data_IF_915538036489
#
_entry.id   IF_915538036489
#
_cell.length_a   1.000
_cell.length_b   1.000
_cell.length_c   1.000
_cell.angle_alpha   90.00
_cell.angle_beta   90.00
_cell.angle_gamma   90.00
#
_symmetry.space_group_name_H-M   'P 1'
#
loop_
_entity.id
_entity.type
_entity.pdbx_description
1 polymer ?
#
# COMPACT_ATOMS: atom_id res chain seq x y z
N UNK A 1 41.65 -52.93 -58.31
CA UNK A 1 41.51 -54.84 -57.95
C UNK A 1 40.25 -54.47 -57.62
N UNK A 2 39.28 -56.37 -56.72
CA UNK A 2 38.54 -57.02 -56.47
C UNK A 2 37.50 -55.91 -55.68
N UNK A 3 36.27 -56.41 -55.07
CA UNK A 3 35.44 -57.17 -55.70
C UNK A 3 33.85 -56.62 -54.61
N UNK A 4 32.98 -56.48 -54.66
CA UNK A 4 31.47 -57.47 -55.21
C UNK A 4 30.30 -56.59 -55.35
N UNK A 5 29.37 -56.57 -56.21
CA UNK A 5 28.18 -57.74 -56.30
C UNK A 5 27.98 -57.79 -54.84
N UNK A 6 26.18 -57.61 -54.76
CA UNK A 6 25.20 -58.11 -55.85
C UNK A 6 23.99 -56.94 -55.98
N UNK A 7 23.40 -57.25 -57.28
CA UNK A 7 21.43 -56.69 -57.45
C UNK A 7 20.50 -57.89 -56.82
N UNK A 8 19.40 -57.67 -57.26
CA UNK A 8 18.56 -57.82 -57.79
C UNK A 8 17.42 -56.66 -57.92
N UNK A 9 16.66 -57.09 -59.50
CA UNK A 9 15.41 -56.11 -59.48
C UNK A 9 14.68 -57.02 -58.56
N UNK A 10 12.74 -56.29 -59.04
CA UNK A 10 11.81 -56.62 -59.90
C UNK A 10 10.40 -55.54 -59.68
N UNK A 11 10.45 -55.17 -61.07
CA UNK A 11 8.88 -55.30 -61.49
C UNK A 11 8.00 -53.91 -60.98
N UNK A 12 7.01 -53.55 -62.20
CA UNK A 12 6.57 -52.02 -61.86
C UNK A 12 5.28 -52.20 -61.39
N UNK A 13 4.53 -51.21 -61.46
CA UNK A 13 3.06 -50.94 -61.02
C UNK A 13 2.29 -50.60 -62.72
N UNK A 14 1.00 -50.98 -62.35
CA UNK A 14 -0.16 -50.29 -62.15
C UNK A 14 -1.72 -50.51 -61.87
N UNK A 15 -2.27 -49.96 -61.22
CA UNK A 15 -3.59 -50.00 -61.64
C UNK A 15 -5.15 -50.71 -60.49
N UNK A 16 -5.52 -49.83 -59.65
CA UNK A 16 -6.87 -49.87 -58.97
C UNK A 16 -7.24 -50.69 -58.11
N UNK A 17 -8.05 -50.61 -57.38
CA UNK A 17 -9.31 -50.94 -56.70
C UNK A 17 -9.34 -49.83 -55.44
N UNK A 18 -10.71 -49.62 -55.56
CA UNK A 18 -11.41 -48.66 -54.42
C UNK A 18 -11.83 -49.34 -53.67
N UNK A 19 -11.58 -49.46 -51.93
CA UNK A 19 -12.63 -49.81 -51.25
C UNK A 19 -12.57 -48.43 -50.40
N UNK A 20 -14.04 -47.89 -50.07
CA UNK A 20 -14.39 -47.27 -48.87
C UNK A 20 -14.85 -47.76 -47.72
N UNK A 21 -14.28 -47.64 -46.23
CA UNK A 21 -15.20 -47.68 -45.24
C UNK A 21 -14.63 -46.65 -44.33
N UNK A 22 -15.97 -46.32 -44.04
CA UNK A 22 -16.12 -45.10 -43.10
C UNK A 22 -16.03 -45.80 -41.47
N UNK A 23 -15.00 -45.31 -40.50
CA UNK A 23 -14.94 -45.18 -38.96
C UNK A 23 -15.32 -43.52 -38.66
N UNK A 24 -16.71 -43.77 -37.85
CA UNK A 24 -16.91 -42.47 -37.31
C UNK A 24 -16.77 -42.74 -36.07
N UNK A 25 -15.64 -42.27 -35.59
CA UNK A 25 -14.73 -42.34 -33.90
C UNK A 25 -15.31 -41.21 -33.80
N UNK A 26 -16.36 -41.50 -32.69
CA UNK A 26 -17.36 -40.16 -32.06
C UNK A 26 -16.39 -39.96 -30.92
N UNK A 27 -15.40 -38.70 -30.82
CA UNK A 27 -15.11 -38.09 -29.45
C UNK A 27 -15.67 -37.83 -28.95
N UNK A 28 -15.93 -38.46 -27.85
CA UNK A 28 -16.79 -37.99 -26.72
C UNK A 28 -15.41 -37.21 -25.33
N UNK A 29 -15.87 -35.84 -26.25
CA UNK A 29 -15.23 -34.88 -25.02
C UNK A 29 -16.07 -34.80 -23.74
N UNK A 30 -15.34 -35.91 -22.84
CA UNK A 30 -15.76 -35.43 -21.33
C UNK A 30 -15.29 -34.35 -20.91
N UNK A 31 -16.30 -33.53 -21.18
CA UNK A 31 -16.41 -31.72 -20.34
C UNK A 31 -16.06 -32.21 -18.98
N UNK A 32 -15.22 -32.70 -17.98
CA UNK A 32 -15.69 -32.39 -16.82
C UNK A 32 -15.20 -31.08 -16.33
N UNK A 33 -16.78 -30.51 -15.83
CA UNK A 33 -16.41 -28.88 -15.14
C UNK A 33 -15.78 -29.20 -15.08
N UNK A 34 -14.87 -27.77 -14.76
CA UNK A 34 -13.51 -27.03 -14.10
C UNK A 34 -13.84 -27.02 -13.17
N UNK A 35 -14.03 -27.24 -11.51
CA UNK A 35 -14.57 -26.70 -10.75
C UNK A 35 -13.99 -25.42 -10.29
N UNK A 36 -14.07 -24.67 -9.99
CA UNK A 36 -13.72 -23.32 -9.24
C UNK A 36 -13.38 -23.73 -8.17
N UNK A 37 -12.21 -23.70 -8.26
CA UNK A 37 -11.25 -23.44 -6.83
C UNK A 37 -12.33 -22.53 -6.03
N UNK A 38 -12.97 -23.03 -5.13
CA UNK A 38 -13.61 -22.03 -4.10
C UNK A 38 -12.19 -21.65 -3.11
N UNK A 39 -12.35 -20.17 -3.51
CA UNK A 39 -10.99 -19.21 -3.18
C UNK A 39 -11.21 -19.22 -1.28
N UNK A 40 -10.42 -20.42 -0.83
CA UNK A 40 -10.13 -20.57 1.07
C UNK A 40 -9.77 -19.11 1.02
N UNK A 41 -9.79 -18.19 1.80
CA UNK A 41 -9.21 -17.29 2.47
C UNK A 41 -8.26 -17.63 3.45
N UNK A 42 -6.97 -16.71 3.28
CA UNK A 42 -5.95 -18.18 3.90
C UNK A 42 -6.22 -17.45 5.51
N UNK A 43 -6.89 -16.54 6.11
CA UNK A 43 -7.31 -16.53 7.26
C UNK A 43 -8.55 -16.26 7.63
N UNK A 44 -8.76 -16.80 8.88
CA UNK A 44 -9.58 -17.43 9.49
C UNK A 44 -10.57 -16.51 10.85
N UNK A 45 -11.62 -16.43 10.76
CA UNK A 45 -12.16 -15.69 12.39
C UNK A 45 -11.70 -16.51 13.51
N UNK A 46 -11.27 -15.08 14.63
CA UNK A 46 -10.64 -15.68 15.58
C UNK A 46 -8.72 -15.63 15.69
N UNK A 47 -8.57 -15.76 14.30
CA UNK A 47 -6.85 -15.53 14.41
C UNK A 47 -6.20 -14.17 14.92
N UNK A 48 -5.24 -14.35 15.37
CA UNK A 48 -4.56 -13.46 15.70
C UNK A 48 -3.83 -12.82 14.91
N UNK A 49 -3.55 -11.69 14.23
CA UNK A 49 -2.85 -10.98 13.17
C UNK A 49 -1.70 -10.00 13.35
N UNK A 50 -0.26 -10.32 13.12
CA UNK A 50 0.67 -9.19 13.98
C UNK A 50 0.89 -8.58 12.96
N UNK A 51 1.16 -6.90 12.81
CA UNK A 51 1.30 -6.11 11.89
C UNK A 51 2.39 -5.28 11.95
N UNK A 52 3.71 -5.81 11.80
CA UNK A 52 4.84 -5.23 12.01
C UNK A 52 5.98 -4.63 10.68
N UNK A 53 6.16 -3.33 11.07
CA UNK A 53 6.46 -2.43 10.30
C UNK A 53 6.94 -1.11 11.05
N UNK A 54 6.96 -0.13 9.54
CA UNK A 54 7.77 1.40 10.34
C UNK A 54 6.48 2.21 10.29
N UNK A 55 6.87 3.75 9.91
CA UNK A 55 6.16 4.59 10.15
C UNK A 55 4.55 4.68 9.77
N UNK A 56 4.58 4.14 8.61
CA UNK A 56 3.50 3.48 7.72
C UNK A 56 2.68 2.60 7.93
N UNK A 57 3.29 1.76 8.73
CA UNK A 57 2.57 0.22 10.05
C UNK A 57 2.02 1.38 11.06
N UNK A 58 3.03 2.09 11.61
CA UNK A 58 2.87 2.87 12.62
C UNK A 58 0.73 3.61 12.77
N UNK A 59 0.90 4.57 11.55
CA UNK A 59 0.12 5.00 11.19
C UNK A 59 -1.23 4.69 10.72
N UNK A 60 -0.71 3.21 9.90
CA UNK A 60 -1.74 2.23 10.09
C UNK A 60 -2.55 1.92 11.13
N UNK A 61 -2.04 2.05 12.22
CA UNK A 61 -2.85 1.69 13.84
C UNK A 61 -3.42 2.57 14.00
N UNK A 62 -2.66 4.06 13.97
CA UNK A 62 -2.63 4.96 14.62
C UNK A 62 -4.24 5.60 14.49
N UNK A 63 -3.89 5.89 13.06
CA UNK A 63 -5.52 6.73 12.55
C UNK A 63 -6.61 5.87 12.49
N UNK A 64 -7.79 6.54 12.35
CA UNK A 64 -9.11 5.34 12.09
C UNK A 64 -8.95 4.72 10.89
N UNK A 65 -8.39 5.79 9.85
CA UNK A 65 -8.64 5.05 8.58
C UNK A 65 -7.31 4.27 8.15
N UNK A 66 -6.25 3.93 9.16
CA UNK A 66 -5.20 3.86 8.56
C UNK A 66 -5.10 2.35 8.04
N UNK A 67 -4.09 1.94 7.59
CA UNK A 67 -4.45 1.00 6.45
C UNK A 67 -4.06 -0.52 7.25
N UNK A 68 -3.96 -0.52 8.53
CA UNK A 68 -4.21 -1.76 9.16
C UNK A 68 -5.70 -2.13 9.82
N UNK A 69 -5.88 -0.61 10.10
CA UNK A 69 -7.74 -0.60 10.60
C UNK A 69 -8.47 -0.96 9.03
N UNK A 70 -8.06 -0.48 8.08
CA UNK A 70 -8.87 -0.90 6.76
C UNK A 70 -8.96 -2.30 6.72
N UNK A 71 -7.42 -3.18 6.92
CA UNK A 71 -7.70 -4.76 6.86
C UNK A 71 -8.73 -5.27 7.54
N UNK A 72 -8.73 -4.89 9.09
CA UNK A 72 -9.23 -5.45 10.07
C UNK A 72 -10.73 -5.40 9.60
N UNK A 73 -10.98 -3.76 9.16
CA UNK A 73 -12.53 -3.48 8.99
C UNK A 73 -13.22 -4.05 7.70
N UNK A 74 -12.16 -4.20 6.40
CA UNK A 74 -12.70 -5.13 5.22
C UNK A 74 -12.87 -6.63 5.64
N UNK A 75 -12.23 -7.35 6.48
CA UNK A 75 -11.99 -8.30 6.90
C UNK A 75 -13.32 -8.94 7.98
N UNK A 76 -13.19 -7.91 8.16
CA UNK A 76 -15.13 -7.58 9.34
C UNK A 76 -15.91 -7.74 8.76
N UNK A 77 -16.06 -6.72 7.79
CA UNK A 77 -17.73 -6.43 6.90
C UNK A 77 -18.19 -7.94 5.91
N UNK A 78 -16.67 -8.43 5.93
CA UNK A 78 -16.72 -9.51 5.30
C UNK A 78 -16.87 -11.35 5.83
N UNK A 79 -17.32 -10.88 7.43
CA UNK A 79 -17.40 -12.15 8.49
C UNK A 79 -15.77 -12.72 9.04
N UNK A 80 -15.28 -11.64 8.59
CA UNK A 80 -13.89 -12.50 9.10
C UNK A 80 -13.74 -11.71 10.55
N UNK A 81 -13.68 -11.69 11.80
CA UNK A 81 -12.50 -11.14 12.49
C UNK A 81 -11.85 -11.63 13.24
N UNK A 82 -10.17 -10.83 13.07
CA UNK A 82 -8.89 -11.22 13.56
C UNK A 82 -8.79 -10.22 15.05
N UNK A 83 -7.89 -10.83 15.97
CA UNK A 83 -7.43 -9.74 16.63
C UNK A 83 -6.16 -9.14 16.06
N UNK A 84 -6.18 -7.56 15.74
CA UNK A 84 -5.33 -6.72 15.59
C UNK A 84 -4.05 -7.07 16.32
N UNK A 85 -2.72 -7.11 16.32
CA UNK A 85 -1.63 -7.57 16.54
C UNK A 85 -0.61 -5.71 16.37
N UNK A 86 -1.08 -4.28 16.44
CA UNK A 86 -0.28 -3.38 16.08
C UNK A 86 1.47 -3.41 16.57
N UNK A 87 2.24 -3.66 15.74
CA UNK A 87 3.77 -3.70 15.77
C UNK A 87 4.57 -2.90 14.64
N UNK A 88 4.11 -1.86 14.53
CA UNK A 88 4.39 -0.62 13.66
C UNK A 88 5.38 0.10 14.57
N UNK A 89 5.99 0.95 14.29
CA UNK A 89 7.25 1.85 14.81
C UNK A 89 7.71 2.85 14.26
N UNK A 90 7.80 3.96 14.13
CA UNK A 90 8.21 5.17 13.40
C UNK A 90 9.68 5.07 13.08
N UNK A 91 10.11 5.52 11.96
CA UNK A 91 11.45 5.22 11.45
C UNK A 91 12.33 4.15 11.03
N UNK A 92 11.89 3.28 11.67
CA UNK A 92 12.60 1.80 11.80
C UNK A 92 12.40 1.09 10.86
N UNK A 93 13.93 0.40 10.42
CA UNK A 93 14.56 -0.47 9.48
C UNK A 93 14.35 -1.90 9.39
N UNK A 94 14.72 -2.26 8.83
CA UNK A 94 14.90 -4.21 9.06
C UNK A 94 15.68 -4.42 9.87
N UNK A 95 16.84 -4.12 10.40
CA UNK A 95 17.57 -4.12 11.17
C UNK A 95 17.04 -3.74 12.59
N UNK A 96 16.29 -2.40 12.80
CA UNK A 96 15.51 -2.40 13.97
C UNK A 96 14.29 -3.25 14.63
N UNK A 97 13.28 -3.58 12.83
CA UNK A 97 12.19 -4.77 13.44
C UNK A 97 13.15 -5.96 13.86
N UNK A 98 13.98 -6.22 13.35
CA UNK A 98 14.86 -7.92 13.68
C UNK A 98 15.10 -7.56 15.26
N UNK A 99 15.52 -6.27 15.76
CA UNK A 99 16.50 -5.86 16.99
C UNK A 99 14.94 -6.06 18.15
N UNK A 100 13.93 -5.91 17.45
CA UNK A 100 12.38 -6.24 18.31
C UNK A 100 11.67 -7.47 18.57
N UNK A 101 11.79 -8.17 17.25
CA UNK A 101 10.79 -9.17 17.11
C UNK A 101 10.45 -9.96 18.01
N UNK A 102 11.63 -10.52 18.76
CA UNK A 102 10.87 -11.65 19.99
C UNK A 102 9.87 -10.77 20.55
N UNK A 103 10.10 -9.22 21.22
CA UNK A 103 9.19 -8.46 21.84
C UNK A 103 8.51 -8.43 21.68
N UNK A 104 8.35 -8.20 20.10
CA UNK A 104 6.63 -7.43 19.33
C UNK A 104 6.14 -9.01 18.88
N UNK A 105 6.48 -9.64 18.47
CA UNK A 105 6.33 -10.37 17.48
C UNK A 105 5.69 -12.43 18.14
N UNK A 106 7.37 -12.37 18.27
CA UNK A 106 7.15 -14.05 18.66
C UNK A 106 6.89 -14.06 20.22
N UNK A 107 6.86 -13.37 21.39
CA UNK A 107 6.40 -13.53 22.60
C UNK A 107 4.73 -13.52 22.59
N UNK A 108 4.07 -12.67 21.84
CA UNK A 108 2.83 -11.98 21.47
C UNK A 108 2.10 -13.40 20.70
N UNK A 109 2.94 -14.73 20.46
CA UNK A 109 2.34 -15.50 19.71
C UNK A 109 1.10 -15.64 18.73
N UNK A 110 1.19 -14.58 18.21
CA UNK A 110 0.31 -14.55 16.60
C UNK A 110 -0.10 -15.95 16.10
N UNK A 111 -1.13 -15.60 15.31
CA UNK A 111 -1.40 -17.39 14.23
C UNK A 111 -0.65 -16.66 13.18
N UNK A 112 -0.89 -15.25 12.50
CA UNK A 112 0.03 -14.42 11.45
C UNK A 112 0.52 -13.67 11.48
N UNK A 113 2.10 -13.40 11.12
CA UNK A 113 2.24 -11.89 11.05
C UNK A 113 2.27 -11.23 9.38
N UNK A 114 2.37 -10.17 9.12
CA UNK A 114 2.44 -9.27 7.92
C UNK A 114 3.50 -8.39 8.59
N UNK A 115 4.64 -8.48 7.81
CA UNK A 115 5.66 -7.88 7.64
C UNK A 115 5.66 -6.48 6.66
N UNK A 116 6.19 -5.09 6.89
CA UNK A 116 6.14 -3.92 5.68
C UNK A 116 7.35 -3.56 6.01
N UNK A 117 8.58 -3.13 5.26
CA UNK A 117 9.95 -2.90 5.40
C UNK A 117 10.77 -2.54 4.61
N UNK A 118 11.74 -1.96 4.18
CA UNK A 118 12.01 -0.93 3.33
C UNK A 118 12.41 -0.01 2.46
N UNK A 119 11.56 1.12 3.41
CA UNK A 119 11.26 2.31 2.83
C UNK A 119 12.73 3.14 3.78
N UNK A 120 12.36 2.75 4.59
CA UNK A 120 13.58 3.59 5.44
C UNK A 120 15.31 3.12 5.26
N UNK A 121 14.81 1.80 4.94
CA UNK A 121 16.25 0.82 4.16
C UNK A 121 16.97 1.74 3.39
N UNK A 122 16.29 2.21 2.32
CA UNK A 122 16.67 2.65 1.13
C UNK A 122 16.38 4.36 1.44
N UNK A 123 15.33 4.78 1.79
CA UNK A 123 15.34 6.40 1.97
C UNK A 123 16.30 6.86 2.82
N UNK A 124 16.89 6.33 4.08
CA UNK A 124 17.92 7.40 5.00
C UNK A 124 19.24 7.27 4.32
N UNK A 125 19.03 6.76 3.25
CA UNK A 125 20.97 6.82 2.30
C UNK A 125 21.66 5.74 3.49
N UNK A 126 23.21 6.36 3.37
CA UNK A 126 24.11 5.90 4.51
C UNK A 126 23.68 5.43 6.03
N UNK A 127 22.13 5.87 6.17
CA UNK A 127 21.77 5.76 7.42
C UNK A 127 20.62 4.25 7.67
N UNK A 128 19.94 4.25 6.60
CA UNK A 128 19.03 2.83 5.88
C UNK A 128 20.02 1.48 6.27
N UNK A 129 20.01 0.82 5.48
CA UNK A 129 20.33 -0.89 5.59
C UNK A 129 20.90 -0.93 4.29
N UNK A 130 21.82 -1.35 3.53
CA UNK A 130 22.00 -2.18 2.13
C UNK A 130 21.62 -3.25 1.45
N UNK A 131 21.16 -3.51 0.99
CA UNK A 131 20.90 -4.68 0.04
C UNK A 131 20.91 -6.24 0.52
N UNK A 132 22.29 -6.56 0.63
CA UNK A 132 22.78 -8.11 1.13
C UNK A 132 23.42 -8.18 2.86
N UNK A 133 22.49 -6.29 3.29
CA UNK A 133 22.15 -6.68 4.93
C UNK A 133 20.50 -7.03 5.14
N UNK A 134 19.74 -5.99 4.45
CA UNK A 134 18.16 -5.85 4.18
C UNK A 134 17.88 -7.47 4.32
N UNK A 135 18.26 -7.89 2.97
CA UNK A 135 18.37 -9.76 2.46
C UNK A 135 18.78 -10.41 3.99
N UNK A 136 19.74 -10.33 4.34
CA UNK A 136 19.61 -11.37 5.88
C UNK A 136 18.59 -11.12 6.76
N UNK A 137 18.50 -9.43 7.13
CA UNK A 137 17.58 -9.24 7.87
C UNK A 137 15.69 -9.80 7.58
N UNK A 138 15.92 -9.68 6.49
CA UNK A 138 14.94 -10.20 6.17
C UNK A 138 14.38 -11.44 6.06
N UNK A 139 14.79 -12.58 5.36
CA UNK A 139 15.17 -13.44 5.68
C UNK A 139 14.97 -14.47 6.92
N UNK A 140 15.95 -13.51 8.35
CA UNK A 140 15.79 -13.73 9.75
C UNK A 140 14.87 -13.96 9.86
N UNK A 141 13.83 -12.51 9.68
CA UNK A 141 12.65 -12.54 10.14
C UNK A 141 11.52 -13.45 10.09
N UNK A 142 11.39 -14.00 8.61
CA UNK A 142 10.83 -15.03 7.83
C UNK A 142 11.22 -16.96 8.61
N UNK A 143 12.41 -16.68 9.00
CA UNK A 143 12.59 -17.98 9.48
C UNK A 143 12.59 -17.73 10.94
N UNK A 144 12.47 -17.18 11.35
CA UNK A 144 12.19 -16.94 13.07
C UNK A 144 10.43 -17.30 13.06
N UNK A 145 10.08 -16.22 12.68
CA UNK A 145 8.07 -16.99 12.65
C UNK A 145 7.92 -18.36 12.34
N UNK A 146 8.32 -18.98 10.85
CA UNK A 146 7.81 -20.30 10.48
C UNK A 146 8.74 -21.03 11.57
N UNK A 147 9.77 -21.00 12.41
CA UNK A 147 10.64 -21.96 13.27
C UNK A 147 9.29 -22.04 14.17
N UNK A 148 8.68 -20.93 15.01
CA UNK A 148 7.56 -21.41 15.27
C UNK A 148 6.11 -21.61 14.99
N UNK A 149 6.04 -21.67 13.96
CA UNK A 149 4.50 -22.07 13.34
C UNK A 149 3.84 -20.87 12.68
N UNK A 150 4.14 -19.28 12.59
CA UNK A 150 3.48 -18.06 12.80
C UNK A 150 3.47 -18.42 10.88
N UNK A 151 2.47 -17.48 10.72
CA UNK A 151 2.39 -17.82 9.58
C UNK A 151 3.09 -16.40 8.93
N UNK A 152 3.41 -16.11 7.06
CA UNK A 152 3.74 -14.85 6.99
C UNK A 152 3.52 -14.50 5.78
N UNK A 153 3.03 -13.25 5.93
CA UNK A 153 2.41 -12.42 4.78
C UNK A 153 3.61 -11.18 5.05
N UNK A 154 4.74 -10.94 3.34
CA UNK A 154 5.35 -10.01 3.65
C UNK A 154 4.64 -9.17 2.57
N UNK A 155 5.11 -7.73 2.66
CA UNK A 155 4.29 -6.51 2.05
C UNK A 155 5.39 -6.01 1.24
N UNK A 156 5.45 -5.67 -0.31
CA UNK A 156 6.44 -4.71 -1.01
C UNK A 156 6.29 -3.42 -0.18
N UNK A 157 7.35 -2.73 -0.15
CA UNK A 157 7.80 -1.27 0.43
C UNK A 157 7.08 -0.25 -1.12
N UNK A 158 6.18 0.40 -0.56
CA UNK A 158 5.54 1.40 -1.51
C UNK A 158 6.39 2.41 -2.17
N UNK A 159 6.34 3.11 -3.17
CA UNK A 159 7.62 4.03 -3.63
C UNK A 159 7.71 5.60 -2.54
N UNK A 160 9.41 5.40 -2.58
CA UNK A 160 9.61 6.51 -2.17
C UNK A 160 9.68 7.59 -3.16
N UNK A 161 8.55 8.46 -2.59
CA UNK A 161 7.58 9.43 -3.84
C UNK A 161 7.35 8.98 -4.89
N UNK A 162 6.72 9.89 -5.25
CA UNK A 162 5.91 9.28 -6.39
C UNK A 162 6.03 10.15 -7.64
N UNK A 163 7.31 10.38 -8.23
CA UNK A 163 7.80 10.51 -9.14
C UNK A 163 8.58 9.22 -9.48
N UNK A 164 8.22 7.84 -10.37
CA UNK A 164 8.57 6.39 -10.38
C UNK A 164 10.23 6.28 -10.72
N UNK A 165 10.12 7.25 -11.72
CA UNK A 165 12.16 7.08 -12.18
C UNK A 165 13.15 7.77 -11.49
N UNK A 166 12.35 8.32 -9.80
CA UNK A 166 13.41 8.91 -9.16
C UNK A 166 14.80 8.15 -8.42
N UNK A 167 15.72 8.43 -7.96
CA UNK A 167 16.88 7.61 -7.31
C UNK A 167 16.38 6.38 -6.15
N UNK A 168 15.41 6.83 -5.54
CA UNK A 168 15.44 5.94 -4.17
C UNK A 168 14.31 4.74 -5.10
N UNK A 169 13.46 5.30 -5.58
CA UNK A 169 12.55 4.08 -6.42
C UNK A 169 13.43 3.28 -7.25
N UNK A 170 14.39 3.64 -8.05
CA UNK A 170 15.34 2.81 -8.75
C UNK A 170 15.98 1.77 -7.71
N UNK A 171 17.18 2.40 -6.72
CA UNK A 171 17.08 1.70 -5.74
C UNK A 171 16.40 0.48 -4.74
N UNK A 172 14.76 0.93 -4.45
CA UNK A 172 13.81 0.01 -4.11
C UNK A 172 13.43 -0.87 -4.77
N UNK A 173 13.69 -0.92 -5.85
CA UNK A 173 13.25 -2.12 -6.77
C UNK A 173 14.08 -3.29 -6.23
N UNK A 174 15.66 -2.86 -6.25
CA UNK A 174 16.13 -4.55 -5.98
C UNK A 174 15.81 -5.23 -4.44
N UNK A 175 15.04 -4.36 -3.65
CA UNK A 175 14.56 -4.55 -2.13
C UNK A 175 13.16 -5.02 -2.58
N UNK A 176 12.28 -4.67 -3.21
CA UNK A 176 10.98 -5.44 -3.37
C UNK A 176 11.53 -6.78 -4.58
N UNK A 177 12.30 -6.80 -5.37
CA UNK A 177 12.37 -8.09 -6.34
C UNK A 177 12.87 -9.06 -5.40
N UNK A 178 13.72 -8.40 -4.09
CA UNK A 178 14.18 -9.65 -3.36
C UNK A 178 12.65 -10.06 -2.08
N UNK A 179 12.07 -9.67 -2.23
CA UNK A 179 10.86 -9.73 -1.18
C UNK A 179 9.88 -11.06 -1.98
N UNK A 180 9.56 -10.25 -3.21
CA UNK A 180 8.97 -11.39 -4.23
C UNK A 180 9.44 -12.71 -3.95
N UNK A 181 11.02 -12.85 -4.65
CA UNK A 181 11.71 -13.86 -4.66
C UNK A 181 11.61 -14.57 -2.93
N UNK A 182 11.71 -13.61 -2.01
CA UNK A 182 12.18 -14.37 -0.47
C UNK A 182 10.21 -15.16 -0.15
N UNK A 183 9.50 -14.69 -1.05
CA UNK A 183 7.86 -15.41 -0.48
C UNK A 183 7.58 -15.95 -1.40
N UNK A 184 8.44 -16.54 -1.80
CA UNK A 184 8.24 -17.68 -3.31
C UNK A 184 9.28 -18.94 -2.65
N UNK A 185 10.00 -18.23 -2.59
CA UNK A 185 11.43 -19.30 -1.45
C UNK A 185 10.89 -20.45 -0.47
N UNK A 186 10.42 -19.01 0.62
CA UNK A 186 9.89 -19.31 1.75
C UNK A 186 8.52 -19.80 1.78
N UNK A 187 7.88 -20.38 0.67
CA UNK A 187 6.20 -20.22 0.83
C UNK A 187 5.54 -19.04 1.17
N UNK A 188 5.43 -18.10 1.57
CA UNK A 188 4.97 -16.43 2.40
C UNK A 188 3.85 -16.44 1.39
N UNK A 189 3.15 -15.73 1.77
CA UNK A 189 1.72 -14.48 0.94
C UNK A 189 2.88 -13.17 0.80
N UNK A 190 2.37 -13.08 -0.50
CA UNK A 190 2.98 -11.40 -0.74
C UNK A 190 2.26 -10.30 -0.89
N UNK A 191 1.95 -9.48 -0.45
CA UNK A 191 1.17 -8.20 -1.27
C UNK A 191 2.00 -7.36 -1.44
N UNK A 192 1.32 -6.98 -2.45
CA UNK A 192 2.14 -5.88 -3.67
C UNK A 192 1.42 -4.74 -3.94
N UNK A 193 1.79 -3.89 -2.97
CA UNK A 193 1.30 -2.27 -2.48
C UNK A 193 2.36 -1.72 -3.33
N UNK A 194 3.39 -2.10 -3.84
CA UNK A 194 4.40 -1.13 -4.84
C UNK A 194 4.00 -1.52 -6.04
N UNK A 195 3.72 -2.61 -6.76
CA UNK A 195 3.43 -2.14 -7.84
C UNK A 195 1.60 -1.54 -8.05
N UNK A 196 0.70 -2.27 -7.21
CA UNK A 196 -0.88 -1.73 -7.15
C UNK A 196 -0.62 -0.06 -7.07
N UNK A 197 1.05 0.80 -5.99
CA UNK A 197 0.92 2.30 -6.02
C UNK A 197 1.64 2.81 -7.91
N UNK A 198 2.33 2.07 -8.49
CA UNK A 198 3.09 2.47 -9.42
C UNK A 198 1.97 2.31 -10.30
N UNK A 199 1.05 1.09 -10.82
CA UNK A 199 0.20 1.13 -11.76
C UNK A 199 -0.85 2.57 -11.46
N UNK A 200 -1.21 2.72 -10.13
CA UNK A 200 -2.12 3.97 -9.74
C UNK A 200 -1.87 5.41 -10.23
N UNK A 201 -0.18 5.26 -9.96
CA UNK A 201 0.31 6.82 -10.00
C UNK A 201 0.26 7.08 -11.51
N UNK A 202 0.93 5.97 -12.57
CA UNK A 202 0.82 5.75 -14.17
C UNK A 202 -0.41 6.32 -14.80
N UNK A 203 -1.56 5.65 -13.87
CA UNK A 203 -2.80 6.50 -14.20
C UNK A 203 -3.57 7.45 -14.12
N UNK A 204 -3.05 8.41 -13.04
CA UNK A 204 -3.82 9.06 -12.41
C UNK A 204 -3.65 10.94 -13.19
N UNK A 205 -4.17 11.29 -13.15
CA UNK A 205 -4.02 12.92 -13.80
C UNK A 205 -3.12 13.72 -13.24
N UNK A 206 -2.01 14.00 -13.46
CA UNK A 206 -1.34 15.13 -12.49
C UNK A 206 -2.22 16.34 -11.74
N UNK A 207 -2.13 16.21 -10.32
CA UNK A 207 -1.20 16.83 -9.26
C UNK A 207 -0.39 15.17 -8.73
N UNK A 208 0.95 16.02 -7.98
CA UNK A 208 1.70 15.07 -7.47
C UNK A 208 0.96 14.92 -6.05
N UNK A 209 1.47 13.76 -5.05
CA UNK A 209 0.76 13.55 -3.82
C UNK A 209 -0.95 12.99 -3.62
N UNK A 210 -0.62 11.78 -4.75
CA UNK A 210 -1.87 11.40 -5.31
C UNK A 210 -2.67 9.90 -4.31
N UNK A 211 -1.57 9.65 -3.75
CA UNK A 211 -1.59 8.31 -2.85
C UNK A 211 -0.63 8.44 -1.17
N UNK A 212 0.26 9.43 -1.10
CA UNK A 212 0.86 10.12 -0.28
C UNK A 212 0.78 11.36 0.78
N UNK A 213 1.10 11.93 1.88
CA UNK A 213 1.00 12.97 2.05
C UNK A 213 2.10 13.64 1.84
N UNK A 214 3.56 13.30 2.53
CA UNK A 214 4.60 13.80 1.82
C UNK A 214 5.85 13.63 1.11
N UNK A 215 5.21 12.19 0.45
CA UNK A 215 5.63 11.09 -0.06
C UNK A 215 5.82 9.84 0.31
N UNK A 216 6.10 9.47 1.00
CA UNK A 216 6.35 8.54 1.96
C UNK A 216 4.91 7.95 2.81
N UNK A 217 4.45 8.43 3.52
CA UNK A 217 3.42 8.56 4.74
C UNK A 217 1.77 8.24 3.63
N UNK A 218 0.99 7.31 3.75
CA UNK A 218 -0.05 7.02 2.54
C UNK A 218 -1.53 7.89 3.14
N UNK A 219 -2.18 8.08 2.06
CA UNK A 219 -3.22 9.39 2.52
C UNK A 219 -4.34 8.32 2.02
N UNK A 220 -5.71 8.35 2.52
CA UNK A 220 -6.87 7.82 2.09
C UNK A 220 -6.80 6.51 1.40
N UNK A 221 -6.57 7.08 0.22
CA UNK A 221 -6.26 6.49 -1.20
C UNK A 221 -4.90 5.69 -1.10
N UNK A 222 -3.77 5.92 -0.57
CA UNK A 222 -2.55 4.97 -0.29
C UNK A 222 -3.10 4.20 0.91
N UNK A 223 -3.56 4.51 2.02
CA UNK A 223 -4.34 3.57 3.00
C UNK A 223 -5.20 2.41 2.48
N UNK A 224 -6.03 2.50 1.68
CA UNK A 224 -6.72 1.76 1.08
C UNK A 224 -5.80 0.56 0.39
N UNK A 225 -5.49 1.41 -0.60
CA UNK A 225 -4.35 0.89 -2.04
C UNK A 225 -3.62 -0.45 -0.85
N UNK A 226 -2.90 0.06 0.29
CA UNK A 226 -2.21 -1.00 0.64
C UNK A 226 -3.62 -2.23 1.69
N UNK A 227 -4.34 -1.29 1.85
CA UNK A 227 -5.47 -2.55 2.61
C UNK A 227 -5.52 -3.36 1.32
N UNK A 228 -5.97 -2.83 0.26
CA UNK A 228 -6.51 -3.68 -0.57
C UNK A 228 -5.57 -5.09 -1.18
N UNK A 229 -4.70 -4.72 -1.60
CA UNK A 229 -2.99 -5.67 -1.66
C UNK A 229 -3.34 -6.48 -0.59
N UNK A 230 -3.57 -6.41 0.80
CA UNK A 230 -3.56 -7.10 1.84
C UNK A 230 -4.62 -8.13 1.56
N UNK A 231 -5.73 -7.55 1.84
CA UNK A 231 -6.92 -8.46 1.37
C UNK A 231 -6.98 -9.35 0.21
N UNK A 232 -6.75 -8.83 -0.93
CA UNK A 232 -6.39 -9.68 -2.08
C UNK A 232 -5.36 -10.77 -2.29
N UNK A 233 -4.29 -10.63 -1.58
CA UNK A 233 -3.19 -11.64 -1.19
C UNK A 233 -3.71 -12.64 -0.21
N UNK A 234 -4.77 -12.17 0.59
CA UNK A 234 -5.73 -13.04 1.59
C UNK A 234 -6.35 -14.45 1.13
N UNK A 235 -6.92 -13.73 -0.39
CA UNK A 235 -7.81 -14.33 -1.33
C UNK A 235 -9.23 -13.51 -1.71
N UNK A 236 -9.59 -12.51 -1.29
CA UNK A 236 -10.58 -11.63 -1.18
C UNK A 236 -10.55 -11.30 -3.22
N UNK A 237 -11.88 -11.53 -3.26
CA UNK A 237 -11.98 -11.22 -4.84
C UNK A 237 -12.69 -9.95 -5.14
N UNK A 238 -13.43 -9.42 -6.03
CA UNK A 238 -13.48 -8.21 -6.70
C UNK A 238 -14.88 -7.80 -5.59
N UNK A 239 -16.23 -8.61 -5.17
CA UNK A 239 -17.07 -8.54 -4.36
C UNK A 239 -16.66 -8.01 -2.75
N UNK A 240 -16.14 -8.87 -2.28
CA UNK A 240 -15.63 -8.83 -1.08
C UNK A 240 -14.58 -7.38 -0.75
N UNK A 241 -13.87 -7.22 -1.73
CA UNK A 241 -13.12 -6.11 -1.88
C UNK A 241 -14.35 -4.71 -1.82
N UNK A 242 -15.11 -4.81 -2.82
CA UNK A 242 -16.17 -4.13 -3.33
C UNK A 242 -17.21 -3.62 -1.70
N UNK A 243 -17.22 -4.36 -0.98
CA UNK A 243 -18.03 -4.62 0.43
C UNK A 243 -17.36 -4.16 1.64
N UNK A 244 -15.69 -4.32 1.40
CA UNK A 244 -14.64 -3.66 2.19
C UNK A 244 -14.89 -2.54 2.40
N UNK A 245 -14.58 -1.76 1.09
CA UNK A 245 -14.95 -0.46 0.18
C UNK A 245 -15.89 0.44 0.80
N UNK A 246 -17.12 -0.31 0.84
CA UNK A 246 -17.99 0.12 1.39
C UNK A 246 -18.47 0.46 2.67
N UNK A 247 -18.03 -0.24 3.53
CA UNK A 247 -17.69 -0.08 5.30
C UNK A 247 -16.69 0.81 5.48
N UNK A 248 -15.84 1.27 4.65
CA UNK A 248 -14.43 2.28 4.76
C UNK A 248 -14.82 3.38 4.50
N UNK A 249 -16.15 3.79 3.50
CA UNK A 249 -16.58 5.19 3.18
C UNK A 249 -16.89 5.92 4.22
N UNK A 250 -17.59 4.99 5.43
CA UNK A 250 -18.26 6.53 6.78
C UNK A 250 -16.64 6.40 7.86
N UNK A 251 -15.86 5.76 7.76
CA UNK A 251 -14.32 5.67 8.38
C UNK A 251 -13.83 7.35 8.56
N UNK A 252 -14.02 7.95 9.49
CA UNK A 252 -12.80 8.98 9.91
C UNK A 252 -11.49 9.13 9.42
N UNK A 253 -11.04 9.74 8.26
CA UNK A 253 -9.46 10.03 7.35
C UNK A 253 -9.10 10.83 8.45
N UNK A 254 -8.50 10.35 9.31
CA UNK A 254 -7.56 11.22 10.23
C UNK A 254 -6.48 12.09 9.46
N UNK A 255 -5.84 12.93 9.18
CA UNK A 255 -5.07 13.33 8.66
C UNK A 255 -3.75 14.35 9.73
N UNK A 256 -2.54 13.60 9.06
CA UNK A 256 -1.50 14.68 9.64
C UNK A 256 -0.77 15.65 9.03
N UNK A 257 -1.14 16.83 8.94
CA UNK A 257 -0.68 18.10 8.32
C UNK A 257 0.50 18.13 8.72
N UNK A 258 1.67 17.60 8.11
CA UNK A 258 2.77 17.58 8.83
C UNK A 258 3.78 18.95 8.69
N UNK A 259 3.89 19.86 8.82
CA UNK A 259 4.73 21.22 8.42
C UNK A 259 5.86 21.26 9.16
N UNK A 260 6.42 20.52 8.36
CA UNK A 260 7.90 20.53 8.66
C UNK A 260 8.26 21.76 8.32
N UNK A 261 9.32 22.88 9.11
CA UNK A 261 10.18 23.94 8.91
C UNK A 261 11.37 23.86 8.97
N UNK A 262 11.98 24.80 8.53
CA UNK A 262 13.73 24.63 8.94
C UNK A 262 14.37 25.64 9.47
N UNK A 263 14.04 25.27 11.26
CA UNK A 263 14.10 26.70 12.36
C UNK A 263 15.93 26.89 11.90
N UNK A 264 15.84 27.70 12.93
CA UNK A 264 17.44 28.09 12.77
C UNK A 264 18.23 27.25 13.69
N UNK A 265 17.98 26.10 14.13
CA UNK A 265 18.85 24.97 14.66
C UNK A 265 18.24 23.77 14.62
N UNK A 266 17.95 23.72 12.71
CA UNK A 266 17.83 23.02 12.58
C UNK A 266 15.58 22.50 12.48
N UNK A 267 15.77 21.43 11.12
CA UNK A 267 14.49 20.95 10.89
C UNK A 267 13.78 20.94 12.31
N UNK A 268 12.63 21.92 12.68
CA UNK A 268 11.32 21.54 13.52
C UNK A 268 9.92 20.97 12.82
N UNK A 269 9.67 19.75 13.24
CA UNK A 269 8.10 19.43 12.20
C UNK A 269 7.28 19.19 13.42
N UNK A 270 6.28 20.30 13.02
CA UNK A 270 5.01 20.13 13.95
C UNK A 270 4.06 19.54 12.66
N UNK A 271 3.44 18.37 13.60
CA UNK A 271 2.59 17.64 12.75
C UNK A 271 0.80 18.10 13.46
N UNK A 272 -0.10 18.59 12.40
CA UNK A 272 -1.35 19.45 12.50
C UNK A 272 -2.58 18.17 12.29
N UNK A 273 -2.42 17.40 13.34
CA UNK A 273 -3.85 16.80 13.34
C UNK A 273 -5.18 17.44 12.49
N UNK A 274 -5.75 16.84 11.58
CA UNK A 274 -6.98 16.94 10.75
C UNK A 274 -8.11 15.81 10.30
N UNK A 275 -9.08 15.95 10.93
CA UNK A 275 -10.15 14.75 10.89
C UNK A 275 -11.07 15.38 9.05
N UNK A 276 -11.08 14.36 8.39
CA UNK A 276 -11.87 14.65 7.13
C UNK A 276 -12.65 12.79 7.31
N UNK A 277 -13.96 12.99 6.65
CA UNK A 277 -14.55 11.65 6.25
C UNK A 277 -13.62 11.30 4.60
N UNK A 278 -13.89 9.99 4.09
CA UNK A 278 -13.24 9.35 2.92
C UNK A 278 -14.34 10.81 1.91
N UNK A 279 -15.91 10.77 2.17
CA UNK A 279 -16.41 11.49 1.01
C UNK A 279 -16.22 12.85 1.15
N UNK A 280 -15.70 13.28 2.17
CA UNK A 280 -15.25 15.09 3.08
C UNK A 280 -13.46 15.36 1.25
N UNK A 281 -13.13 14.11 1.70
CA UNK A 281 -11.32 14.24 0.70
C UNK A 281 -11.79 13.99 -0.76
N UNK A 282 -12.63 13.16 -1.05
CA UNK A 282 -13.04 13.09 -2.37
C UNK A 282 -13.63 14.26 -3.08
N UNK A 283 -14.71 14.87 -2.29
CA UNK A 283 -15.19 15.88 -2.72
C UNK A 283 -14.64 17.17 -2.78
N UNK A 284 -13.17 16.75 -1.91
CA UNK A 284 -11.87 18.32 -1.60
C UNK A 284 -11.14 17.76 -3.15
N UNK A 285 -10.71 16.76 -3.25
CA UNK A 285 -9.79 16.23 -4.43
C UNK A 285 -10.43 16.84 -5.65
N UNK A 286 -11.68 16.57 -6.07
CA UNK A 286 -12.51 16.84 -7.60
C UNK A 286 -12.57 18.53 -7.49
N UNK A 287 -12.92 18.97 -6.06
CA UNK A 287 -12.55 20.67 -6.61
C UNK A 287 -11.33 21.54 -6.62
N UNK A 288 -10.29 20.21 -6.31
CA UNK A 288 -9.02 20.59 -6.30
C UNK A 288 -7.93 20.45 -7.39
N UNK A 289 -8.25 19.41 -8.42
CA UNK A 289 -7.90 18.66 -9.59
C UNK A 289 -9.13 20.02 -10.65
N UNK A 290 -9.85 19.50 -10.66
CA UNK A 290 -10.64 20.27 -11.32
C UNK A 290 -10.68 21.96 -12.00
N UNK A 291 -9.81 22.13 -11.37
CA UNK A 291 -8.83 23.84 -11.31
C UNK A 291 -8.21 23.87 -12.44
N UNK A 292 -8.01 25.18 -12.72
CA UNK A 292 -7.28 25.83 -13.66
C UNK A 292 -5.62 25.32 -13.08
N UNK A 293 -5.61 25.32 -12.21
CA UNK A 293 -4.08 24.92 -11.72
C UNK A 293 -4.34 24.05 -10.88
N UNK A 294 -4.29 22.48 -11.00
CA UNK A 294 -4.86 21.56 -10.16
C UNK A 294 -3.65 21.57 -9.20
N UNK A 295 -4.44 20.68 -8.30
CA UNK A 295 -3.36 20.86 -7.28
C UNK A 295 -3.95 19.63 -5.88
N UNK A 296 -3.07 18.87 -5.08
CA UNK A 296 -3.91 17.76 -4.30
C UNK A 296 -4.18 18.28 -3.25
N UNK A 297 -5.16 17.42 -2.24
CA UNK A 297 -5.37 17.43 -0.86
C UNK A 297 -4.64 17.84 -0.10
N UNK A 298 -3.64 17.31 0.40
CA UNK A 298 -2.29 17.33 0.55
C UNK A 298 -1.35 18.58 0.70
N UNK A 299 -1.18 18.74 -0.57
CA UNK A 299 -0.51 20.08 -1.26
C UNK A 299 -1.50 21.55 -0.94
N UNK A 300 -2.59 21.31 -1.11
CA UNK A 300 -3.57 22.21 -0.48
C UNK A 300 -3.68 22.48 1.04
N UNK A 301 -3.34 21.54 1.45
CA UNK A 301 -3.83 21.53 3.11
C UNK A 301 -2.13 22.56 3.56
N UNK A 302 -1.34 21.81 3.40
CA UNK A 302 -0.18 22.25 3.62
C UNK A 302 0.30 23.80 3.24
N UNK A 303 0.01 24.23 1.97
CA UNK A 303 -0.60 25.32 1.61
C UNK A 303 -0.98 26.30 2.51
N UNK A 304 -2.23 26.07 2.60
CA UNK A 304 -3.40 26.52 3.57
C UNK A 304 -3.00 26.95 4.90
N UNK A 305 -2.67 26.18 5.62
CA UNK A 305 -2.48 26.26 7.21
C UNK A 305 -0.75 26.90 7.13
N UNK A 306 0.09 27.03 6.01
CA UNK A 306 1.68 27.76 6.04
C UNK A 306 1.14 29.54 5.39
N UNK A 307 0.04 29.62 4.73
CA UNK A 307 -0.25 31.09 4.69
C UNK A 307 -0.67 31.79 6.18
N UNK A 308 -1.56 30.90 6.21
CA UNK A 308 -2.24 31.42 7.66
C UNK A 308 -0.96 31.61 8.98
N UNK A 309 -0.34 30.51 9.33
CA UNK A 309 1.39 31.01 9.82
C UNK A 309 2.31 32.09 9.44
N UNK A 310 2.17 32.22 8.12
CA UNK A 310 2.89 32.99 7.26
C UNK A 310 2.07 34.50 7.54
N UNK A 311 0.60 34.58 8.27
CA UNK A 311 0.38 35.67 8.58
C UNK A 311 0.54 36.18 10.23
N UNK A 312 0.96 35.40 10.67
CA UNK A 312 1.54 35.70 12.47
C UNK A 312 2.96 36.13 12.26
N UNK A 313 3.80 36.30 10.83
CA UNK A 313 5.19 36.40 11.08
C UNK A 313 5.51 37.68 10.58
N UNK A 314 6.38 38.34 11.01
CA UNK A 314 7.13 39.89 10.98
C UNK A 314 7.20 39.49 8.99
N UNK A 315 7.00 40.62 8.69
CA UNK A 315 6.18 42.31 9.12
C UNK A 315 4.86 42.14 9.09
N UNK A 316 4.18 41.04 8.85
CA UNK A 316 2.36 40.89 8.84
C UNK A 316 2.52 40.97 10.39
N UNK A 317 2.44 40.36 10.85
CA UNK A 317 2.62 39.72 12.26
C UNK A 317 3.65 40.06 13.60
N UNK A 318 3.43 39.50 14.22
CA UNK A 318 4.18 40.05 15.48
C UNK A 318 4.68 38.96 16.06
N UNK A 319 5.45 38.05 15.10
CA UNK A 319 6.26 36.89 15.52
C UNK A 319 7.81 37.33 14.50
N UNK A 320 8.88 36.90 15.08
CA UNK A 320 9.92 37.48 14.11
C UNK A 320 10.03 36.20 13.23
N UNK A 321 9.33 34.68 13.49
CA UNK A 321 9.71 33.44 12.46
C UNK A 321 8.91 32.75 13.37
N UNK A 322 9.05 31.37 12.56
CA UNK A 322 7.74 30.73 13.22
C UNK A 322 8.46 29.47 14.42
N UNK A 323 9.78 29.78 14.80
CA UNK A 323 10.23 29.25 16.01
C UNK A 323 9.65 29.29 16.82
N UNK A 324 9.71 31.09 17.22
CA UNK A 324 8.61 31.66 18.03
C UNK A 324 7.22 30.99 18.09
N UNK A 325 6.90 30.67 17.28
CA UNK A 325 5.66 29.93 16.96
C UNK A 325 5.32 28.52 17.65
N UNK A 326 6.47 28.20 17.22
CA UNK A 326 6.52 26.54 17.63
C UNK A 326 7.35 25.76 19.01
N UNK A 327 7.95 27.09 19.77
CA UNK A 327 8.62 26.58 20.95
C UNK A 327 7.48 26.10 21.93
N UNK A 328 8.44 25.29 22.75
CA UNK A 328 7.23 24.64 23.95
C UNK A 328 6.81 25.64 24.87
N UNK A 329 6.77 27.16 24.87
CA UNK A 329 6.50 27.81 25.67
C UNK A 329 5.55 28.92 24.25
N UNK A 330 5.18 28.49 22.91
CA UNK A 330 4.39 29.05 22.16
C UNK A 330 3.12 29.12 22.84
N UNK A 331 2.25 30.19 22.47
CA UNK A 331 1.01 30.35 23.20
C UNK A 331 0.35 29.15 22.54
N UNK A 332 -0.81 28.43 23.01
CA UNK A 332 -1.59 27.56 22.56
C UNK A 332 -2.35 28.01 21.60
N UNK A 333 -3.23 29.48 21.68
CA UNK A 333 -4.25 30.37 21.09
C UNK A 333 -3.82 30.44 19.42
N UNK A 334 -3.17 31.13 19.35
CA UNK A 334 -2.03 30.92 17.45
C UNK A 334 -2.33 29.56 17.04
N UNK A 335 -2.16 28.55 17.60
CA UNK A 335 -2.17 27.24 16.95
C UNK A 335 -3.33 27.01 17.07
N UNK A 336 -4.19 27.38 18.03
CA UNK A 336 -5.51 27.02 18.24
C UNK A 336 -6.13 28.22 17.18
N UNK A 337 -6.02 29.28 16.74
CA UNK A 337 -6.51 29.88 15.84
C UNK A 337 -5.96 29.24 14.28
N UNK A 338 -5.04 29.26 13.63
CA UNK A 338 -4.70 28.51 12.77
C UNK A 338 -5.69 27.13 12.23
N UNK A 339 -5.78 26.40 13.49
CA UNK A 339 -6.63 25.03 13.42
C UNK A 339 -7.67 25.33 12.89
N UNK A 340 -8.47 26.27 13.96
CA UNK A 340 -10.05 26.92 13.28
C UNK A 340 -9.95 27.63 11.66
N UNK A 341 -8.86 28.14 11.46
CA UNK A 341 -9.18 28.77 10.10
C UNK A 341 -8.81 27.66 9.00
N UNK A 342 -7.93 26.91 9.21
CA UNK A 342 -7.96 25.68 8.09
C UNK A 342 -8.85 24.72 8.39
N UNK A 343 -9.92 24.45 9.52
CA UNK A 343 -10.98 23.73 9.91
C UNK A 343 -11.98 24.38 8.75
N UNK A 344 -11.99 25.71 8.79
CA UNK A 344 -12.65 26.83 8.09
C UNK A 344 -12.39 26.84 6.57
N UNK A 345 -11.39 27.06 5.74
CA UNK A 345 -10.74 27.23 4.93
C UNK A 345 -11.49 25.52 4.39
N UNK A 346 -11.17 24.67 4.96
CA UNK A 346 -11.96 22.98 4.89
C UNK A 346 -13.24 22.87 4.17
N UNK A 347 -13.89 23.21 5.37
CA UNK A 347 -15.81 23.01 5.59
C UNK A 347 -16.31 24.05 3.96
N UNK A 348 -15.78 25.34 3.86
CA UNK A 348 -15.90 25.99 2.85
C UNK A 348 -15.63 25.33 1.56
N UNK A 349 -14.16 24.60 1.30
CA UNK A 349 -14.27 23.99 0.07
C UNK A 349 -14.92 22.83 -0.02
N UNK A 350 -15.64 22.02 0.74
CA UNK A 350 -16.39 20.99 1.11
C UNK A 350 -17.67 21.57 0.48
N UNK A 351 -18.05 22.66 1.10
CA UNK A 351 -19.63 23.33 0.65
C UNK A 351 -19.48 23.84 -0.43
N UNK A 352 -18.33 24.27 -1.02
CA UNK A 352 -18.02 24.54 -2.49
C UNK A 352 -17.85 23.97 -3.63
N UNK A 353 -17.47 22.56 -3.23
CA UNK A 353 -17.49 21.62 -3.90
C UNK A 353 -19.03 20.46 -4.62
N UNK A 354 -18.96 20.45 -5.68
CA UNK A 354 -20.02 19.59 -6.63
C UNK A 354 -20.72 18.31 -5.25
N UNK A 355 -22.05 18.52 -5.66
CA UNK A 355 -22.10 17.31 -4.56
C UNK A 355 -21.39 16.08 -5.71
N UNK A 356 -21.27 15.13 -5.45
CA UNK A 356 -21.00 13.87 -5.59
C UNK A 356 -22.64 13.10 -6.46
N UNK A 357 -22.25 12.69 -7.63
CA UNK A 357 -23.66 11.92 -8.11
C UNK A 357 -24.15 10.64 -7.24
N UNK A 358 -25.60 10.98 -7.13
CA UNK A 358 -25.95 9.32 -6.24
C UNK A 358 -25.46 7.99 -7.29
N UNK A 359 -25.59 6.96 -6.47
CA UNK A 359 -24.90 6.07 -7.19
C UNK A 359 -26.09 5.10 -7.67
N UNK A 360 -26.18 5.33 -9.26
CA UNK A 360 -27.40 5.11 -9.95
C UNK A 360 -27.65 2.86 -9.65
N UNK A 361 -26.76 2.30 -8.89
CA UNK A 361 -26.97 0.90 -8.40
C UNK A 361 -27.73 0.83 -7.31
N UNK A 362 -29.09 1.71 -7.29
CA UNK A 362 -29.61 1.36 -5.68
C UNK A 362 -31.31 1.37 -6.75
N UNK A 363 -31.82 0.63 -7.55
CA UNK A 363 -33.03 0.83 -7.92
C UNK A 363 -33.12 -0.58 -8.17
#
# INVERSE_FOLDING_TARGET
MRRLIPSPEMLPAPAHIRIIAHVSLALVLACAPARAAESTLALKGGEKVAFLGDSITAQGWSQPGGYVRLVAAGLKANGVEITSLPAGVSGNSSKDMLARYSRDILEKKPDWVTISCGVNDVWHGDRGVALEDYKRNMTSLVDQAQAVGIQVMLLTATPIMEEPENAFNAKLADYNAFLRMLAAEKHCLIADPNAAALAAIAAAPKPRRTLTVDGVHPNPHGAELIAVSVLEAIGFDNSQVSKARAAWSHIPQVWDVTVTYRGSSGAKTQSLTQALSRTDYERMEKSLTERSRPISVPEFLQDAFRKDVDGYIQPRGSYENIDAILSADAKPEVIKEVKASLSSQIADLIRKAPSAPLDPATD
#
